data_IF_472324287057
#
_entry.id   IF_472324287057
#
_cell.length_a   1.000
_cell.length_b   1.000
_cell.length_c   1.000
_cell.angle_alpha   90.00
_cell.angle_beta   90.00
_cell.angle_gamma   90.00
#
_symmetry.space_group_name_H-M   'P 1'
#
loop_
_entity.id
_entity.type
_entity.pdbx_description
1 polymer ?
#
# COMPACT_ATOMS: atom_id res chain seq x y z
N UNK A 1 42.54 2.09 29.33
CA UNK A 1 41.27 2.92 29.19
C UNK A 1 41.01 2.88 27.78
N UNK A 2 40.26 1.38 27.17
CA UNK A 2 39.59 0.96 26.25
C UNK A 2 38.26 2.11 25.68
N UNK A 3 38.36 2.86 24.47
CA UNK A 3 37.04 3.36 24.20
C UNK A 3 36.01 2.84 23.61
N UNK A 4 35.45 2.39 24.27
CA UNK A 4 34.19 1.70 24.16
C UNK A 4 33.18 2.72 23.40
N UNK A 5 33.10 2.81 22.40
CA UNK A 5 32.52 3.48 21.57
C UNK A 5 31.21 2.37 20.84
N UNK A 6 29.72 2.33 21.93
CA UNK A 6 29.29 1.14 21.89
C UNK A 6 28.18 1.84 20.31
N UNK A 7 28.27 1.18 19.49
CA UNK A 7 27.84 0.96 18.28
C UNK A 7 26.85 -0.05 19.03
N UNK A 8 25.41 0.86 19.57
CA UNK A 8 24.35 0.30 19.84
C UNK A 8 23.33 -0.28 18.81
N UNK A 9 23.24 -1.15 18.53
CA UNK A 9 21.99 -2.12 17.59
C UNK A 9 21.20 -1.28 17.38
N UNK A 10 20.74 -1.55 16.09
CA UNK A 10 19.33 -0.58 15.42
C UNK A 10 17.97 -1.82 16.02
N UNK A 11 17.20 -1.23 16.92
CA UNK A 11 15.61 -2.36 17.26
C UNK A 11 15.53 -2.60 16.06
N UNK A 12 14.97 -3.69 15.87
CA UNK A 12 14.14 -3.65 14.65
C UNK A 12 13.03 -5.02 15.10
N UNK A 13 12.14 -5.17 14.17
CA UNK A 13 10.96 -6.62 14.26
C UNK A 13 11.97 -7.27 13.14
N UNK A 14 11.74 -8.74 13.42
CA UNK A 14 12.24 -9.60 12.73
C UNK A 14 11.11 -10.50 12.52
N UNK A 15 11.19 -11.47 11.65
CA UNK A 15 9.92 -12.81 10.91
C UNK A 15 11.08 -13.50 9.83
N UNK A 16 10.88 -14.71 10.72
CA UNK A 16 10.86 -16.28 9.71
C UNK A 16 9.63 -16.24 8.95
N UNK A 17 9.94 -16.28 7.38
CA UNK A 17 8.61 -16.48 6.57
C UNK A 17 7.93 -18.21 7.09
N UNK A 18 6.57 -17.60 7.12
CA UNK A 18 5.88 -19.04 7.68
C UNK A 18 6.31 -19.69 9.18
N UNK A 19 7.01 -19.00 9.79
CA UNK A 19 7.39 -19.46 11.21
C UNK A 19 7.21 -18.44 12.27
N UNK A 20 5.75 -18.06 13.04
CA UNK A 20 5.15 -16.38 13.54
C UNK A 20 5.74 -17.00 14.99
N UNK A 21 6.15 -17.97 15.31
CA UNK A 21 6.83 -18.31 16.60
C UNK A 21 8.23 -18.25 16.70
N UNK A 22 8.48 -17.27 15.74
CA UNK A 22 10.09 -17.31 15.76
C UNK A 22 10.41 -15.36 15.25
N UNK A 23 9.14 -14.74 15.39
CA UNK A 23 8.86 -13.18 15.40
C UNK A 23 9.36 -13.22 16.69
N UNK A 24 10.24 -11.97 16.80
CA UNK A 24 10.67 -10.98 17.46
C UNK A 24 11.22 -9.70 17.49
N UNK A 25 11.83 -9.29 18.14
CA UNK A 25 12.38 -8.05 17.94
C UNK A 25 14.01 -8.26 18.60
N UNK A 26 14.79 -7.91 17.93
CA UNK A 26 16.21 -7.94 17.73
C UNK A 26 16.77 -6.35 17.42
N UNK A 27 18.47 -6.39 17.66
CA UNK A 27 19.51 -5.50 17.73
C UNK A 27 19.93 -6.18 16.56
N UNK A 28 19.93 -5.02 15.22
CA UNK A 28 20.26 -5.06 13.80
C UNK A 28 21.94 -3.84 13.97
N UNK A 29 22.73 -4.71 13.32
CA UNK A 29 24.10 -3.68 12.96
C UNK A 29 23.03 -2.76 11.90
N UNK A 30 23.84 -1.77 11.49
CA UNK A 30 23.15 -0.89 10.37
C UNK A 30 24.09 -0.78 9.32
N UNK A 31 24.18 -1.03 8.46
CA UNK A 31 24.84 -0.44 7.55
C UNK A 31 24.58 0.65 6.79
N UNK A 32 24.75 1.98 7.48
CA UNK A 32 24.52 3.20 6.72
C UNK A 32 25.41 3.45 5.26
N UNK A 33 24.93 3.04 4.20
CA UNK A 33 25.58 2.89 2.95
C UNK A 33 25.70 4.58 2.23
N UNK A 34 26.67 5.14 1.78
CA UNK A 34 27.53 6.05 1.71
C UNK A 34 26.09 6.21 0.89
N UNK A 35 25.96 7.63 0.49
CA UNK A 35 24.99 8.57 -0.43
C UNK A 35 23.59 8.08 -0.71
N UNK A 36 23.10 7.09 0.62
CA UNK A 36 21.84 7.14 0.80
C UNK A 36 21.44 8.32 1.76
N UNK A 37 19.56 8.33 1.49
CA UNK A 37 18.99 8.74 2.25
C UNK A 37 18.90 8.05 4.05
N UNK A 38 19.53 8.54 5.10
CA UNK A 38 19.21 7.96 6.64
C UNK A 38 17.68 8.61 7.38
N UNK A 39 17.40 7.81 8.09
CA UNK A 39 15.78 8.15 8.63
C UNK A 39 15.55 7.09 9.60
N UNK A 40 15.40 8.02 10.98
CA UNK A 40 14.65 7.78 12.10
C UNK A 40 13.50 6.80 11.72
N UNK A 41 12.88 5.97 11.94
CA UNK A 41 11.72 5.67 12.03
C UNK A 41 11.14 5.64 13.10
N UNK A 42 9.77 6.42 11.67
CA UNK A 42 8.62 6.82 13.10
C UNK A 42 7.14 5.76 13.09
N UNK A 43 6.72 5.71 12.58
CA UNK A 43 5.88 4.41 12.54
C UNK A 43 6.12 3.59 10.95
N UNK A 44 5.88 2.18 10.88
CA UNK A 44 5.80 0.97 9.87
C UNK A 44 3.98 1.09 10.29
N UNK A 45 3.54 1.15 9.13
CA UNK A 45 2.50 0.53 8.19
C UNK A 45 2.54 -1.31 8.07
N UNK A 46 1.03 -2.06 9.29
CA UNK A 46 0.93 -3.48 8.20
C UNK A 46 -0.19 -3.29 7.82
N UNK A 47 0.24 -4.21 6.74
CA UNK A 47 -0.95 -5.06 5.37
C UNK A 47 -1.01 -6.34 5.65
N UNK A 48 -2.29 -6.71 4.79
CA UNK A 48 -2.54 -7.93 4.77
C UNK A 48 -0.97 -9.05 4.29
N UNK A 49 -0.55 -8.63 3.09
CA UNK A 49 0.72 -8.85 3.22
C UNK A 49 2.12 -9.49 4.38
N UNK A 50 1.92 -8.49 5.11
CA UNK A 50 2.92 -8.46 6.25
C UNK A 50 2.24 -10.37 6.89
N UNK A 51 0.73 -10.49 7.15
CA UNK A 51 0.32 -11.59 7.81
C UNK A 51 0.57 -12.72 7.11
N UNK A 52 0.27 -12.41 5.23
CA UNK A 52 0.78 -13.59 4.81
C UNK A 52 2.34 -14.05 4.40
N UNK A 53 3.05 -13.20 4.84
CA UNK A 53 4.51 -13.73 5.02
C UNK A 53 4.66 -14.17 6.28
N UNK A 54 4.39 -13.89 7.61
CA UNK A 54 4.84 -14.72 8.72
C UNK A 54 3.79 -16.03 9.17
N UNK A 55 2.54 -16.31 8.41
CA UNK A 55 1.65 -17.11 8.60
C UNK A 55 1.87 -17.83 7.45
N UNK A 56 2.11 -17.53 6.04
CA UNK A 56 1.59 -18.44 4.92
C UNK A 56 3.40 -18.60 4.37
N UNK A 57 4.39 -17.96 5.56
CA UNK A 57 5.55 -17.70 4.49
C UNK A 57 5.34 -17.23 2.92
N UNK A 58 5.05 -16.45 2.75
CA UNK A 58 5.32 -15.72 1.13
C UNK A 58 6.05 -14.74 1.36
N UNK A 59 6.89 -13.95 0.46
CA UNK A 59 8.09 -13.62 0.06
C UNK A 59 9.37 -14.62 0.15
N UNK A 60 10.25 -13.57 0.11
CA UNK A 60 11.53 -13.97 0.38
C UNK A 60 12.44 -13.63 1.13
N UNK A 61 13.14 -14.45 2.36
CA UNK A 61 14.28 -13.12 3.08
C UNK A 61 15.47 -13.26 1.78
N UNK A 62 16.15 -12.01 2.59
CA UNK A 62 17.37 -11.29 1.86
C UNK A 62 18.41 -12.48 1.92
N UNK A 63 19.36 -12.53 0.81
CA UNK A 63 20.45 -13.87 0.68
C UNK A 63 21.40 -13.79 1.63
N UNK A 64 21.69 -15.47 1.93
CA UNK A 64 22.35 -15.55 3.12
C UNK A 64 21.84 -15.59 4.84
N UNK A 65 20.54 -14.91 4.24
CA UNK A 65 19.66 -14.58 6.05
C UNK A 65 18.61 -15.95 5.71
N UNK A 66 17.74 -15.84 6.82
CA UNK A 66 16.59 -16.84 7.30
C UNK A 66 16.22 -16.02 7.92
N UNK A 67 16.22 -14.75 8.16
CA UNK A 67 14.89 -13.85 8.44
C UNK A 67 15.18 -12.58 7.65
N UNK A 68 14.03 -11.99 7.79
CA UNK A 68 13.96 -10.32 7.43
C UNK A 68 13.17 -9.41 8.38
N UNK A 69 13.09 -8.32 8.02
CA UNK A 69 12.17 -7.12 9.16
C UNK A 69 11.34 -6.56 8.08
N UNK A 70 10.13 -6.90 8.31
CA UNK A 70 9.11 -6.98 7.68
C UNK A 70 8.40 -5.68 7.63
N UNK A 71 7.44 -5.42 7.25
CA UNK A 71 6.58 -3.73 7.13
C UNK A 71 7.27 -3.03 5.95
N UNK A 72 6.65 -2.52 5.24
CA UNK A 72 7.13 -2.39 3.45
C UNK A 72 6.16 -0.69 3.76
N UNK A 73 5.11 -0.45 4.25
CA UNK A 73 4.62 0.79 4.93
C UNK A 73 5.11 1.76 5.52
N UNK A 74 6.01 3.10 5.25
CA UNK A 74 6.91 3.35 6.11
C UNK A 74 6.58 5.20 6.10
N UNK A 75 7.16 5.43 7.36
CA UNK A 75 6.84 7.03 7.55
C UNK A 75 8.69 7.11 8.68
N UNK A 76 9.52 8.11 8.31
CA UNK A 76 10.56 8.39 9.11
C UNK A 76 11.02 9.87 9.07
N UNK A 77 11.71 10.49 9.89
CA UNK A 77 12.68 11.71 10.20
C UNK A 77 13.80 11.33 9.22
N UNK A 78 14.59 12.33 8.33
CA UNK A 78 15.42 12.22 7.96
C UNK A 78 16.32 12.85 8.79
N UNK A 79 17.89 12.40 8.80
CA UNK A 79 18.68 12.09 10.25
C UNK A 79 20.02 12.43 8.82
N UNK A 80 20.05 12.39 8.12
CA UNK A 80 21.32 12.51 7.59
C UNK A 80 21.01 12.35 5.64
N UNK A 81 21.47 13.32 4.83
CA UNK A 81 20.98 13.17 3.55
C UNK A 81 22.18 13.44 2.78
N UNK A 82 22.62 13.41 1.76
CA UNK A 82 23.63 13.25 0.60
C UNK A 82 23.35 14.82 -0.16
N UNK A 83 24.52 15.86 0.14
CA UNK A 83 24.34 17.18 -1.14
C UNK A 83 23.55 16.89 -2.41
N UNK A 84 22.61 17.88 -2.52
CA UNK A 84 21.64 17.81 -3.25
C UNK A 84 20.79 16.73 -3.54
N UNK A 85 21.00 15.74 -2.76
CA UNK A 85 19.77 15.09 -2.68
C UNK A 85 18.24 15.13 -2.83
N UNK A 86 17.83 16.52 -2.58
CA UNK A 86 16.79 17.26 -2.43
C UNK A 86 16.05 16.86 -0.96
N UNK A 87 16.67 16.39 -0.16
CA UNK A 87 16.18 16.35 0.96
C UNK A 87 17.39 16.65 2.06
N UNK A 88 16.83 17.55 3.19
CA UNK A 88 17.13 17.90 4.23
C UNK A 88 16.87 16.97 5.64
N UNK A 89 17.59 17.34 6.83
CA UNK A 89 17.91 16.79 8.32
C UNK A 89 16.58 17.38 8.63
N UNK A 90 15.70 16.91 9.52
CA UNK A 90 14.11 16.67 10.02
C UNK A 90 12.79 16.93 8.72
N UNK A 91 13.28 16.31 7.57
CA UNK A 91 12.25 16.39 6.79
C UNK A 91 11.19 14.72 7.23
N UNK A 92 9.78 14.98 6.62
CA UNK A 92 9.28 13.64 6.78
C UNK A 92 9.51 12.72 5.29
N UNK A 93 9.75 11.74 5.76
CA UNK A 93 10.40 10.69 4.73
C UNK A 93 9.58 9.23 4.36
N UNK A 94 8.56 9.05 3.17
CA UNK A 94 8.52 7.67 3.05
C UNK A 94 9.42 7.23 2.13
N UNK A 95 9.93 5.82 2.12
CA UNK A 95 10.67 4.67 1.45
C UNK A 95 9.48 3.75 0.56
N UNK A 96 10.14 4.12 -1.09
CA UNK A 96 9.53 3.25 -1.74
C UNK A 96 10.22 1.52 -1.82
N UNK A 97 8.70 0.76 -1.93
CA UNK A 97 8.61 -0.67 -1.90
C UNK A 97 9.82 -1.52 -2.88
N UNK A 98 9.63 -1.26 -3.86
CA UNK A 98 10.02 -2.05 -5.28
C UNK A 98 11.58 -1.09 -5.51
N UNK A 99 12.42 -2.30 -5.63
CA UNK A 99 13.50 -1.76 -6.30
C UNK A 99 13.63 -2.74 -7.90
N UNK A 100 14.23 -2.19 -8.93
CA UNK A 100 14.72 -2.54 -10.31
C UNK A 100 15.40 -3.67 -10.10
N UNK A 101 15.11 -5.04 -11.14
CA UNK A 101 15.98 -5.70 -11.57
C UNK A 101 17.37 -5.12 -11.73
N UNK A 102 18.42 -6.18 -10.54
CA UNK A 102 19.87 -5.62 -11.11
C UNK A 102 19.91 -5.62 -12.92
N UNK A 103 19.21 -6.33 -13.41
CA UNK A 103 19.66 -7.05 -15.16
C UNK A 103 18.45 -6.49 -15.37
N UNK A 104 17.83 -5.10 -15.95
CA UNK A 104 16.61 -4.08 -16.14
C UNK A 104 16.27 -4.84 -17.26
N UNK A 105 15.24 -5.06 -17.07
CA UNK A 105 13.80 -5.60 -18.43
C UNK A 105 13.55 -3.85 -19.14
N UNK A 106 12.94 -3.80 -19.92
CA UNK A 106 12.55 -2.17 -20.89
C UNK A 106 11.99 -1.75 -19.74
N UNK A 107 10.64 -2.05 -19.26
CA UNK A 107 9.78 -1.70 -18.46
C UNK A 107 11.29 -1.01 -16.95
N UNK A 108 12.15 -1.86 -16.32
CA UNK A 108 12.74 -1.10 -15.47
C UNK A 108 13.94 -0.19 -16.17
N UNK A 109 14.24 -0.64 -16.99
CA UNK A 109 14.91 0.61 -17.81
C UNK A 109 14.44 1.64 -18.21
N UNK A 110 13.08 2.10 -18.47
CA UNK A 110 12.37 3.02 -18.41
C UNK A 110 11.95 4.02 -17.21
N UNK A 111 12.54 3.38 -15.50
CA UNK A 111 12.05 3.76 -14.65
C UNK A 111 10.46 3.23 -14.05
N UNK A 112 9.76 2.16 -14.75
CA UNK A 112 8.89 1.54 -14.57
C UNK A 112 8.79 -0.16 -13.94
N UNK A 113 9.26 0.21 -12.93
CA UNK A 113 10.18 -1.32 -12.12
C UNK A 113 8.86 -1.72 -11.41
N UNK A 114 7.86 -1.10 -11.08
CA UNK A 114 6.43 -1.88 -10.96
C UNK A 114 5.49 -2.47 -12.03
N UNK A 115 6.18 -2.38 -13.25
CA UNK A 115 5.42 -3.61 -14.33
C UNK A 115 7.07 -4.18 -14.41
N UNK A 116 7.72 -4.68 -14.10
CA UNK A 116 9.40 -5.54 -14.27
C UNK A 116 8.61 -7.04 -14.86
N UNK A 117 9.36 -6.62 -15.81
CA UNK A 117 8.80 -8.65 -16.33
C UNK A 117 10.25 -9.88 -16.19
N UNK A 118 10.77 -9.33 -15.80
CA UNK A 118 11.69 -10.15 -15.14
C UNK A 118 11.27 -11.03 -13.98
N UNK A 119 10.62 -10.65 -13.10
CA UNK A 119 9.87 -11.25 -11.72
C UNK A 119 11.81 -10.91 -10.69
N UNK A 120 12.53 -10.39 -11.42
CA UNK A 120 14.13 -11.06 -10.13
C UNK A 120 14.12 -8.60 -9.52
N UNK A 121 12.79 -8.35 -9.38
CA UNK A 121 12.68 -6.87 -8.55
C UNK A 121 12.80 -7.29 -7.31
N UNK A 122 13.48 -6.47 -6.17
CA UNK A 122 13.42 -7.19 -4.76
C UNK A 122 12.35 -5.94 -4.66
N UNK A 123 11.83 -6.24 -3.25
CA UNK A 123 10.65 -5.05 -2.16
C UNK A 123 11.03 -5.58 -0.73
N UNK A 124 11.04 -4.12 -0.11
CA UNK A 124 11.27 -3.79 1.15
C UNK A 124 10.15 -4.83 1.96
N UNK A 125 10.63 -5.43 2.99
CA UNK A 125 9.69 -6.36 3.82
C UNK A 125 8.97 -7.32 3.44
N UNK A 126 9.27 -7.59 1.68
CA UNK A 126 8.70 -8.79 1.15
C UNK A 126 9.39 -9.66 0.29
N UNK A 127 10.35 -9.03 -0.08
CA UNK A 127 10.94 -10.06 -0.91
C UNK A 127 12.63 -9.48 -0.90
N UNK A 128 13.33 -10.64 -0.53
CA UNK A 128 14.68 -10.62 -0.99
C UNK A 128 15.19 -9.13 -0.04
N UNK A 129 14.68 -7.94 0.59
CA UNK A 129 15.37 -6.46 1.05
C UNK A 129 14.52 -6.63 2.38
N UNK A 130 15.18 -5.99 3.64
CA UNK A 130 14.60 -5.90 5.15
C UNK A 130 14.00 -4.36 4.72
N UNK A 131 12.57 -5.04 5.25
CA UNK A 131 11.66 -3.62 5.29
C UNK A 131 11.86 -2.15 6.16
N UNK A 132 10.87 -1.54 6.86
CA UNK A 132 10.99 -0.63 7.36
C UNK A 132 10.61 -0.90 8.85
N UNK A 133 10.29 -1.83 9.41
CA UNK A 133 10.36 -2.23 10.88
C UNK A 133 11.00 -2.24 11.43
N UNK A 134 12.35 -1.30 11.78
CA UNK A 134 13.24 -0.80 12.55
C UNK A 134 13.64 0.99 12.78
N UNK A 135 14.03 1.27 14.09
CA UNK A 135 14.24 2.54 14.11
C UNK A 135 14.90 3.39 14.10
N UNK A 136 15.67 2.66 12.74
CA UNK A 136 16.48 3.62 11.57
C UNK A 136 16.82 2.55 10.56
N UNK A 137 16.66 3.21 9.40
CA UNK A 137 17.24 2.64 7.83
C UNK A 137 17.16 3.78 6.78
N UNK A 138 17.51 3.33 6.24
CA UNK A 138 18.28 4.09 5.07
C UNK A 138 17.61 3.41 3.34
N UNK A 139 17.76 4.62 2.29
CA UNK A 139 17.18 4.44 1.10
C UNK A 139 18.30 5.39 -0.11
N UNK A 140 18.55 4.96 -0.84
CA UNK A 140 18.49 5.31 -2.22
C UNK A 140 17.69 6.41 -2.21
N UNK A 141 18.00 8.09 -2.46
CA UNK A 141 17.56 9.11 -2.65
C UNK A 141 16.04 9.19 -3.48
N UNK A 142 16.58 8.14 -5.00
CA UNK A 142 15.86 7.95 -5.78
C UNK A 142 14.40 6.85 -5.49
N UNK A 143 14.67 6.23 -4.44
CA UNK A 143 13.58 5.42 -3.75
C UNK A 143 13.03 6.01 -2.29
N UNK A 144 13.19 7.25 -2.17
CA UNK A 144 12.50 8.16 -1.34
C UNK A 144 11.82 8.91 -1.68
N UNK A 145 10.34 9.75 -1.02
CA UNK A 145 9.42 10.80 -0.97
C UNK A 145 9.52 11.67 0.39
N UNK A 146 9.84 12.88 -0.07
CA UNK A 146 9.69 13.90 0.70
C UNK A 146 7.91 14.19 1.28
N UNK A 147 7.66 13.95 2.01
CA UNK A 147 6.35 14.13 2.84
C UNK A 147 6.25 16.09 3.00
N UNK A 148 4.77 16.55 2.81
CA UNK A 148 4.20 17.68 3.65
C UNK A 148 4.23 17.34 5.26
N UNK A 149 5.22 18.19 6.23
CA UNK A 149 5.36 18.36 7.13
C UNK A 149 3.94 17.85 8.28
N UNK A 150 2.88 18.82 7.17
CA UNK A 150 1.60 18.93 8.38
C UNK A 150 1.36 17.38 8.24
N UNK A 151 1.69 16.78 7.39
CA UNK A 151 0.83 14.86 7.39
C UNK A 151 1.59 14.42 8.74
N UNK A 152 2.60 14.78 9.84
CA UNK A 152 3.27 14.36 10.80
C UNK A 152 2.79 12.88 10.40
N UNK A 153 2.07 12.27 11.59
CA UNK A 153 1.93 10.89 11.48
C UNK A 153 1.21 9.91 10.48
N UNK A 154 0.04 10.72 9.94
CA UNK A 154 -0.67 10.27 8.70
C UNK A 154 -0.13 10.49 7.15
N UNK A 155 1.61 10.33 7.40
CA UNK A 155 2.37 9.87 6.17
C UNK A 155 2.61 8.91 6.26
N UNK A 156 2.58 8.07 6.87
CA UNK A 156 2.65 6.34 6.97
C UNK A 156 1.57 5.73 6.16
N UNK A 157 0.97 6.75 5.48
CA UNK A 157 -0.56 6.20 4.62
C UNK A 157 0.06 6.57 3.36
N UNK A 158 1.38 7.09 3.37
CA UNK A 158 1.79 7.41 1.68
C UNK A 158 1.74 6.35 0.55
N UNK A 159 2.36 4.87 1.45
CA UNK A 159 2.60 3.55 0.56
C UNK A 159 1.33 3.26 -0.07
N UNK A 160 0.26 2.71 0.68
CA UNK A 160 -1.05 2.64 0.43
C UNK A 160 -1.85 3.54 -0.47
N UNK A 161 -1.55 4.78 -0.37
CA UNK A 161 -1.77 5.93 -1.27
C UNK A 161 -1.48 5.83 -2.74
N UNK A 162 -0.26 5.40 -2.56
CA UNK A 162 0.49 5.55 -3.64
C UNK A 162 0.02 4.54 -4.85
N UNK A 163 -0.46 3.26 -4.16
CA UNK A 163 -1.02 2.16 -4.78
C UNK A 163 -2.31 2.81 -5.83
N UNK A 164 -3.18 3.00 -4.98
CA UNK A 164 -4.66 4.10 -5.21
C UNK A 164 -4.33 5.05 -6.41
N UNK A 165 -3.39 5.68 -6.06
CA UNK A 165 -3.08 6.73 -6.88
C UNK A 165 -2.38 6.04 -8.86
N UNK A 166 -1.90 5.06 -8.69
CA UNK A 166 -1.72 3.95 -9.41
C UNK A 166 -3.02 3.51 -10.15
N UNK A 167 -3.68 2.86 -9.24
CA UNK A 167 -4.94 2.31 -10.19
C UNK A 167 -6.05 3.44 -10.70
N UNK A 168 -6.02 4.06 -9.98
CA UNK A 168 -7.09 5.63 -10.77
C UNK A 168 -5.98 6.17 -12.23
N UNK A 169 -4.85 6.16 -12.18
CA UNK A 169 -4.24 6.82 -12.90
C UNK A 169 -4.42 5.90 -14.70
N UNK A 170 -4.78 4.56 -14.10
CA UNK A 170 -4.65 3.19 -14.83
C UNK A 170 -6.01 3.20 -15.39
N UNK A 171 -6.95 3.45 -14.55
CA UNK A 171 -7.99 4.12 -15.01
C UNK A 171 -8.57 4.73 -15.79
N UNK A 172 -7.83 5.96 -15.64
CA UNK A 172 -7.73 7.62 -16.29
C UNK A 172 -7.22 7.50 -17.49
N UNK A 173 -6.33 6.41 -18.07
CA UNK A 173 -5.39 6.34 -19.14
C UNK A 173 -6.91 5.63 -20.02
N UNK A 174 -7.59 4.56 -19.40
CA UNK A 174 -8.35 3.81 -20.44
C UNK A 174 -9.80 4.93 -21.02
N UNK A 175 -10.38 5.18 -19.90
CA UNK A 175 -11.36 6.05 -19.99
C UNK A 175 -11.48 7.47 -21.03
N UNK A 176 -10.04 7.92 -20.54
CA UNK A 176 -9.54 8.98 -21.99
C UNK A 176 -9.78 8.50 -23.18
N UNK A 177 -8.78 7.76 -23.26
CA UNK A 177 -9.04 7.08 -24.53
C UNK A 177 -10.41 6.41 -25.05
N UNK A 178 -11.16 5.96 -24.43
CA UNK A 178 -12.64 5.93 -24.49
C UNK A 178 -13.37 7.19 -24.94
N UNK A 179 -13.16 7.82 -24.62
CA UNK A 179 -13.45 9.42 -24.49
C UNK A 179 -14.76 9.69 -23.85
N UNK A 180 -15.03 8.51 -23.05
CA UNK A 180 -15.65 8.08 -21.74
C UNK A 180 -15.87 9.65 -20.68
N UNK A 181 -16.86 10.55 -20.58
CA UNK A 181 -16.84 11.66 -19.87
C UNK A 181 -17.22 10.43 -18.06
N UNK A 182 -15.88 10.00 -17.52
CA UNK A 182 -16.62 9.13 -16.20
C UNK A 182 -16.48 9.97 -15.31
N UNK A 183 -17.42 9.88 -14.61
CA UNK A 183 -18.02 10.69 -12.92
C UNK A 183 -18.48 9.60 -12.11
N UNK A 184 -18.62 8.43 -12.16
CA UNK A 184 -19.12 7.75 -11.35
C UNK A 184 -18.18 6.23 -10.53
N UNK A 185 -17.72 6.21 -9.48
CA UNK A 185 -16.90 4.82 -9.59
C UNK A 185 -18.14 3.81 -7.97
N UNK A 186 -17.29 2.58 -8.82
CA UNK A 186 -17.89 1.62 -7.22
C UNK A 186 -16.45 1.61 -7.18
N UNK A 187 -16.05 1.41 -5.64
CA UNK A 187 -14.92 0.69 -4.91
C UNK A 187 -15.74 -0.94 -4.24
N UNK A 188 -15.05 -1.61 -4.32
CA UNK A 188 -15.15 -2.94 -3.62
C UNK A 188 -14.10 -2.94 -2.87
N UNK A 189 -14.64 -3.36 -1.01
CA UNK A 189 -13.76 -3.38 -0.14
C UNK A 189 -13.48 -1.85 1.03
N UNK A 190 -14.12 -1.42 2.05
CA UNK A 190 -14.09 -0.73 3.10
C UNK A 190 -12.74 -1.46 4.00
N UNK A 191 -11.53 -1.53 3.02
CA UNK A 191 -10.43 -1.61 4.14
C UNK A 191 -9.28 -0.88 3.34
N UNK A 192 -8.12 -0.26 3.97
CA UNK A 192 -7.30 1.09 3.73
C UNK A 192 -7.26 1.54 2.51
N UNK A 193 -6.72 0.70 1.73
CA UNK A 193 -6.78 0.71 0.28
C UNK A 193 -8.35 1.34 -0.88
N UNK A 194 -9.47 0.52 -0.57
CA UNK A 194 -10.59 1.12 -0.82
C UNK A 194 -11.29 2.33 -0.12
N UNK A 195 -10.98 2.77 0.98
CA UNK A 195 -11.15 4.35 1.63
C UNK A 195 -10.61 4.99 0.64
N UNK A 196 -8.84 4.66 1.10
CA UNK A 196 -8.08 5.75 0.01
C UNK A 196 -8.43 6.01 -1.28
N UNK A 197 -9.17 4.64 -2.22
CA UNK A 197 -9.72 4.53 -3.53
C UNK A 197 -10.39 5.64 -3.45
N UNK A 198 -11.59 5.60 -2.59
CA UNK A 198 -13.33 6.30 -2.57
C UNK A 198 -12.44 8.31 -2.11
N UNK A 199 -11.40 8.19 -1.48
CA UNK A 199 -11.12 9.59 -0.78
C UNK A 199 -10.42 10.14 -2.25
N UNK A 200 -9.47 9.64 -2.78
CA UNK A 200 -9.47 9.87 -4.43
C UNK A 200 -10.73 10.16 -5.59
N UNK A 201 -11.31 9.56 -5.00
CA UNK A 201 -12.73 9.57 -6.52
C UNK A 201 -13.09 10.68 -6.01
N UNK A 202 -13.64 11.11 -4.48
CA UNK A 202 -14.10 12.26 -3.98
C UNK A 202 -13.57 13.70 -4.10
N UNK A 203 -12.22 13.16 -3.84
CA UNK A 203 -11.27 14.70 -4.42
C UNK A 203 -11.37 15.07 -5.70
N UNK A 204 -11.93 14.28 -7.02
CA UNK A 204 -11.68 14.22 -8.23
C UNK A 204 -13.48 14.38 -8.78
N UNK A 205 -13.84 14.64 -7.80
CA UNK A 205 -15.64 15.16 -7.97
C UNK A 205 -16.02 13.81 -8.98
N UNK A 206 -15.85 12.51 -8.32
CA UNK A 206 -16.49 11.46 -8.84
C UNK A 206 -17.70 11.35 -7.83
N UNK A 207 -19.25 10.75 -8.14
CA UNK A 207 -19.89 9.83 -7.30
C UNK A 207 -19.99 8.95 -6.92
N UNK A 208 -19.13 8.65 -5.87
CA UNK A 208 -18.53 7.23 -4.62
C UNK A 208 -19.44 6.44 -4.45
N UNK A 209 -19.31 5.18 -4.60
CA UNK A 209 -20.42 4.00 -4.13
C UNK A 209 -19.37 3.09 -3.47
N UNK A 210 -19.29 2.67 -2.65
CA UNK A 210 -18.18 1.75 -1.74
C UNK A 210 -19.24 0.61 -1.09
N UNK A 211 -18.88 -0.86 -1.38
CA UNK A 211 -19.23 -1.62 -1.16
C UNK A 211 -18.50 -2.56 0.01
N UNK A 212 -19.08 -2.64 1.15
CA UNK A 212 -18.39 -4.09 1.80
C UNK A 212 -19.42 -4.39 2.58
N UNK A 213 -18.68 -5.51 3.63
CA UNK A 213 -19.94 -6.24 3.93
C UNK A 213 -20.26 -6.04 6.02
N UNK A 214 -19.16 -4.86 6.25
CA UNK A 214 -19.33 -4.34 7.61
C UNK A 214 -20.56 -3.76 7.80
N UNK A 215 -21.88 -3.90 8.87
CA UNK A 215 -22.84 -3.11 8.98
C UNK A 215 -22.55 -2.11 9.90
N UNK A 216 -21.97 -1.74 10.61
CA UNK A 216 -21.57 -0.82 11.70
C UNK A 216 -19.96 -0.83 11.85
N UNK A 217 -19.24 0.26 12.67
CA UNK A 217 -18.42 0.78 13.11
C UNK A 217 -17.20 1.68 12.14
N UNK A 218 -16.10 1.68 12.02
CA UNK A 218 -15.89 2.62 11.72
C UNK A 218 -15.92 3.43 10.10
N UNK A 219 -15.50 1.61 9.41
CA UNK A 219 -15.73 1.16 7.96
C UNK A 219 -16.99 2.07 7.19
N UNK A 220 -17.84 2.05 7.48
CA UNK A 220 -19.57 2.67 6.91
C UNK A 220 -19.19 4.32 7.32
N UNK A 221 -19.07 4.57 8.30
CA UNK A 221 -18.36 5.96 8.89
C UNK A 221 -17.54 6.91 7.90
N UNK A 222 -16.56 6.18 7.80
CA UNK A 222 -15.54 6.67 6.98
C UNK A 222 -15.70 7.00 5.51
N UNK A 223 -16.65 5.60 5.09
CA UNK A 223 -17.54 6.53 3.77
C UNK A 223 -18.48 7.37 3.96
N UNK A 224 -19.12 7.23 4.67
CA UNK A 224 -19.95 8.41 4.89
C UNK A 224 -19.92 10.09 5.26
N UNK A 225 -18.62 9.42 6.03
CA UNK A 225 -17.54 11.28 6.40
C UNK A 225 -17.51 11.45 4.94
N UNK A 226 -16.94 11.55 4.19
CA UNK A 226 -16.64 11.30 2.73
C UNK A 226 -17.47 11.85 1.47
N UNK A 227 -19.07 11.61 2.77
CA UNK A 227 -19.61 12.14 1.59
C UNK A 227 -20.03 10.81 0.11
N UNK A 228 -19.64 9.77 0.22
CA UNK A 228 -19.81 8.80 -0.61
C UNK A 228 -21.07 7.33 0.20
N UNK A 229 -21.35 7.02 -0.77
CA UNK A 229 -22.73 5.97 -0.60
C UNK A 229 -21.69 5.05 0.31
N UNK A 230 -22.47 4.40 0.58
CA UNK A 230 -21.83 2.98 1.20
C UNK A 230 -23.22 1.63 1.02
N UNK A 231 -22.82 0.81 0.72
CA UNK A 231 -23.38 -0.73 0.58
C UNK A 231 -22.83 -1.85 1.46
N UNK A 232 -23.88 -2.53 1.64
CA UNK A 232 -23.12 -4.05 2.14
C UNK A 232 -23.07 -5.10 1.33
N UNK A 233 -24.08 -4.84 -0.34
CA UNK A 233 -24.19 -5.53 -0.97
C UNK A 233 -23.90 -4.92 -2.12
N UNK A 234 -23.13 -5.22 -3.56
CA UNK A 234 -23.21 -4.95 -4.91
C UNK A 234 -24.03 -4.95 -5.63
N UNK A 235 -25.13 -5.45 -5.62
CA UNK A 235 -26.42 -5.24 -5.96
C UNK A 235 -27.33 -4.12 -5.12
N UNK A 236 -27.19 -3.55 -4.40
CA UNK A 236 -27.77 -2.48 -3.96
C UNK A 236 -27.12 -0.89 -4.63
N UNK A 237 -26.16 -1.41 -5.58
CA UNK A 237 -25.24 -0.24 -6.59
C UNK A 237 -26.18 -0.20 -7.92
N UNK A 238 -27.51 -0.20 -7.90
CA UNK A 238 -28.18 -0.22 -9.29
C UNK A 238 -27.69 0.64 -10.35
N UNK A 239 -27.36 1.28 -10.25
CA UNK A 239 -26.79 2.20 -11.19
C UNK A 239 -25.17 1.57 -12.19
N UNK A 240 -25.66 1.38 -13.07
CA UNK A 240 -23.92 1.23 -14.22
C UNK A 240 -23.11 2.51 -13.43
N UNK A 241 -22.22 1.98 -13.06
CA UNK A 241 -20.92 3.05 -12.95
C UNK A 241 -19.58 3.22 -14.24
N UNK A 242 -19.07 4.51 -14.33
CA UNK A 242 -18.07 4.36 -15.14
C UNK A 242 -16.72 3.62 -14.85
N UNK A 243 -16.45 3.71 -13.84
CA UNK A 243 -14.78 3.02 -12.98
C UNK A 243 -15.52 2.22 -11.76
N UNK A 244 -14.59 0.95 -12.02
CA UNK A 244 -14.71 0.08 -10.95
C UNK A 244 -13.21 0.26 -10.04
N UNK A 245 -12.93 -0.05 -9.23
CA UNK A 245 -11.39 0.02 -8.18
C UNK A 245 -11.90 -1.38 -7.24
N UNK A 246 -11.50 -2.58 -7.45
CA UNK A 246 -11.57 -3.56 -7.12
C UNK A 246 -10.79 -3.99 -5.95
N UNK A 247 -10.63 -4.07 -4.68
CA UNK A 247 -9.90 -3.94 -3.35
C UNK A 247 -9.63 -4.79 -2.51
N UNK A 248 -10.82 -6.11 -2.91
CA UNK A 248 -10.87 -7.20 -2.34
C UNK A 248 -10.23 -8.33 -2.59
N UNK A 249 -10.42 -9.06 -3.62
CA UNK A 249 -10.23 -9.72 -4.45
C UNK A 249 -10.76 -11.09 -4.10
N UNK A 250 -12.46 -10.48 -3.89
CA UNK A 250 -13.39 -11.54 -3.97
C UNK A 250 -14.08 -11.92 -5.42
N UNK A 251 -13.61 -13.12 -5.66
CA UNK A 251 -14.24 -13.83 -7.26
C UNK A 251 -15.80 -12.63 -7.45
N UNK A 252 -17.03 -12.91 -6.75
CA UNK A 252 -18.71 -12.42 -6.71
C UNK A 252 -18.29 -10.80 -6.82
N UNK A 253 -17.32 -9.73 -6.06
CA UNK A 253 -17.51 -8.57 -5.78
C UNK A 253 -16.37 -8.06 -7.42
N UNK A 254 -15.69 -8.94 -8.08
CA UNK A 254 -14.77 -9.18 -9.07
C UNK A 254 -15.43 -8.94 -10.01
N UNK A 255 -16.39 -9.57 -10.65
CA UNK A 255 -17.57 -10.16 -11.38
C UNK A 255 -18.65 -9.27 -11.21
N UNK A 256 -19.26 -8.72 -10.28
CA UNK A 256 -19.94 -7.54 -9.94
C UNK A 256 -19.44 -6.22 -10.32
N UNK A 257 -17.84 -6.42 -10.27
CA UNK A 257 -17.47 -4.59 -10.61
C UNK A 257 -17.61 -4.86 -12.06
N UNK A 258 -16.51 -5.77 -12.93
CA UNK A 258 -16.35 -5.82 -14.34
C UNK A 258 -18.00 -5.78 -15.02
N UNK A 259 -19.23 -6.40 -14.81
CA UNK A 259 -20.62 -6.82 -15.06
C UNK A 259 -20.82 -4.85 -15.23
N UNK A 260 -20.65 -4.27 -13.97
CA UNK A 260 -21.35 -2.86 -13.67
C UNK A 260 -20.59 -1.86 -14.42
N UNK A 261 -19.08 -1.47 -14.55
CA UNK A 261 -18.42 -0.78 -14.62
C UNK A 261 -17.63 -0.49 -16.08
N UNK A 262 -17.46 0.14 -17.09
CA UNK A 262 -16.80 0.38 -18.41
C UNK A 262 -15.18 -0.08 -17.85
N UNK A 263 -14.96 0.47 -16.93
CA UNK A 263 -13.39 0.51 -16.64
C UNK A 263 -13.66 -0.21 -15.60
N UNK A 264 -12.77 -1.51 -15.30
CA UNK A 264 -12.29 -2.08 -14.29
C UNK A 264 -10.97 -2.09 -13.64
N UNK A 265 -10.73 -1.66 -12.30
CA UNK A 265 -9.00 -2.00 -12.08
C UNK A 265 -9.13 -2.70 -10.85
N UNK A 266 -8.21 -4.01 -10.94
CA UNK A 266 -8.13 -4.88 -10.38
C UNK A 266 -6.96 -4.72 -9.26
N UNK A 267 -7.07 -4.31 -8.11
CA UNK A 267 -6.05 -4.10 -7.23
C UNK A 267 -6.03 -5.36 -5.78
N UNK A 268 -7.34 -6.02 -5.96
CA UNK A 268 -7.60 -7.15 -4.91
C UNK A 268 -6.70 -8.88 -5.38
N UNK A 269 -5.74 -9.09 -4.15
CA UNK A 269 -5.55 -10.01 -4.37
C UNK A 269 -6.68 -11.40 -3.87
N UNK A 270 -7.02 -12.83 -4.84
CA UNK A 270 -7.90 -13.83 -3.76
C UNK A 270 -7.37 -14.56 -3.19
N UNK A 271 -6.04 -14.44 -3.06
CA UNK A 271 -5.53 -15.34 -1.68
C UNK A 271 -6.47 -16.61 -1.86
N UNK A 272 -6.12 -17.72 -0.85
CA UNK A 272 -6.90 -19.11 -0.88
C UNK A 272 -8.31 -19.16 -1.06
N UNK A 273 -9.08 -19.13 -2.39
CA UNK A 273 -10.51 -19.14 -2.08
C UNK A 273 -10.63 -19.99 -2.68
N UNK A 274 -11.73 -20.87 -2.96
CA UNK A 274 -12.29 -21.94 -3.60
C UNK A 274 -12.47 -21.74 -4.81
N UNK A 275 -12.63 -22.61 -5.82
CA UNK A 275 -12.59 -22.25 -7.53
C UNK A 275 -13.63 -22.63 -7.78
N UNK A 276 -14.34 -20.58 -7.96
CA UNK A 276 -16.12 -20.63 -8.18
C UNK A 276 -15.53 -20.51 -9.81
N UNK A 277 -16.41 -21.33 -10.47
CA UNK A 277 -16.19 -21.08 -12.10
C UNK A 277 -16.95 -19.82 -12.48
N UNK A 278 -16.26 -18.92 -13.70
CA UNK A 278 -16.47 -17.73 -14.36
C UNK A 278 -17.65 -18.12 -15.21
N UNK A 279 -18.51 -17.47 -15.05
CA UNK A 279 -19.98 -17.43 -16.35
C UNK A 279 -19.01 -17.06 -17.37
N UNK A 280 -18.58 -17.51 -18.36
CA UNK A 280 -18.16 -17.27 -20.08
C UNK A 280 -19.09 -15.72 -20.39
N UNK A 281 -20.50 -15.39 -19.87
CA UNK A 281 -20.89 -14.75 -20.33
C UNK A 281 -20.64 -13.06 -19.94
N UNK A 282 -19.90 -12.84 -18.67
CA UNK A 282 -18.75 -11.82 -18.25
C UNK A 282 -17.60 -11.29 -19.34
N UNK A 283 -17.07 -12.43 -20.21
CA UNK A 283 -16.49 -11.86 -21.14
C UNK A 283 -17.37 -11.67 -22.51
N UNK A 284 -18.19 -12.19 -22.61
CA UNK A 284 -19.13 -11.42 -23.70
C UNK A 284 -19.66 -10.43 -23.76
N UNK A 285 -19.83 -9.87 -22.75
CA UNK A 285 -20.28 -8.43 -21.82
C UNK A 285 -19.16 -7.56 -21.88
N UNK A 286 -17.65 -7.67 -21.43
CA UNK A 286 -16.75 -7.08 -21.94
C UNK A 286 -16.32 -6.78 -23.49
N UNK A 287 -16.74 -7.95 -24.09
CA UNK A 287 -16.75 -7.70 -25.61
C UNK A 287 -17.41 -6.96 -26.61
N UNK A 288 -18.57 -7.32 -26.05
CA UNK A 288 -20.45 -6.43 -26.31
C UNK A 288 -19.68 -4.94 -25.98
N UNK A 289 -19.51 -4.53 -25.14
CA UNK A 289 -19.60 -3.47 -24.60
C UNK A 289 -18.26 -2.31 -25.07
N UNK A 290 -16.89 -3.20 -25.17
CA UNK A 290 -16.12 -2.46 -25.29
C UNK A 290 -15.38 -1.72 -24.11
N UNK A 291 -15.47 -3.25 -23.03
CA UNK A 291 -15.06 -2.64 -21.48
C UNK A 291 -13.80 -2.77 -21.57
N UNK A 292 -13.22 -2.70 -20.13
CA UNK A 292 -11.49 -2.20 -20.22
C UNK A 292 -11.29 -3.11 -18.68
N UNK A 293 -10.71 -4.60 -18.19
CA UNK A 293 -10.24 -5.21 -17.18
C UNK A 293 -8.99 -4.89 -17.13
N UNK A 294 -8.55 -4.31 -16.18
CA UNK A 294 -6.77 -4.26 -15.87
C UNK A 294 -6.30 -5.05 -14.48
N UNK A 295 -5.49 -4.92 -14.26
CA UNK A 295 -4.53 -5.33 -13.27
C UNK A 295 -3.69 -4.23 -12.57
N UNK A 296 -3.63 -3.55 -11.23
CA UNK A 296 -2.50 -3.19 -10.63
C UNK A 296 -1.97 -3.58 -9.48
N UNK A 297 -0.37 -3.39 -9.41
CA UNK A 297 -0.06 -4.04 -7.93
C UNK A 297 1.23 -3.21 -7.48
N UNK A 298 1.54 -2.47 -6.67
CA UNK A 298 2.95 -1.71 -6.79
C UNK A 298 2.42 -0.48 -6.73
N UNK A 299 3.68 0.34 -6.54
CA UNK A 299 3.76 1.90 -7.47
C UNK A 299 5.00 2.07 -7.92
N UNK A 300 5.18 3.33 -9.05
CA UNK A 300 6.28 3.92 -9.18
C UNK A 300 6.36 5.46 -8.35
N UNK A 301 7.09 5.74 -8.64
CA UNK A 301 7.44 7.11 -7.99
C UNK A 301 6.71 8.32 -8.19
N UNK A 302 6.32 8.48 -9.32
CA UNK A 302 5.27 9.33 -9.44
C UNK A 302 3.80 8.80 -8.62
N UNK A 303 3.67 7.80 -8.71
CA UNK A 303 2.57 7.45 -7.68
C UNK A 303 2.44 7.91 -6.49
N UNK A 304 3.68 7.57 -5.85
CA UNK A 304 3.98 7.72 -4.63
C UNK A 304 3.58 9.33 -4.36
N UNK A 305 4.22 10.19 -5.23
CA UNK A 305 4.34 11.92 -4.90
C UNK A 305 2.55 11.92 -5.04
N UNK A 306 1.84 11.28 -6.60
CA UNK A 306 0.57 11.40 -6.31
C UNK A 306 -0.45 11.63 -4.87
N UNK A 307 -0.15 10.01 -4.24
CA UNK A 307 -1.06 9.56 -3.07
C UNK A 307 0.00 10.68 -1.48
N UNK A 308 0.82 10.48 -2.15
CA UNK A 308 1.31 11.94 -1.02
C UNK A 308 0.59 13.46 -0.69
N UNK A 309 0.47 14.00 -2.18
CA UNK A 309 -0.28 15.05 -2.56
C UNK A 309 -2.16 15.07 -2.44
N UNK A 310 -2.17 13.68 -2.57
CA UNK A 310 -3.36 13.51 -2.31
C UNK A 310 -3.97 13.37 -0.52
N UNK A 311 -3.16 12.74 0.21
CA UNK A 311 -3.08 13.03 1.70
C UNK A 311 -2.83 14.23 2.08
N UNK A 312 -2.06 15.16 1.45
CA UNK A 312 -1.92 16.49 1.92
C UNK A 312 -2.67 17.15 2.18
N UNK A 313 -4.18 16.71 0.74
CA UNK A 313 -5.49 17.73 0.68
C UNK A 313 -6.43 16.95 1.39
N UNK A 314 -6.26 16.18 1.84
CA UNK A 314 -7.18 15.25 3.03
C UNK A 314 -7.42 16.03 4.43
N UNK A 315 -8.87 16.26 4.65
CA UNK A 315 -8.87 16.30 5.83
C UNK A 315 -8.38 15.69 7.22
N UNK A 316 -7.94 16.26 8.16
CA UNK A 316 -6.76 15.49 9.10
C UNK A 316 -7.46 14.27 9.84
N UNK A 317 -8.80 14.81 10.55
CA UNK A 317 -9.79 14.23 11.22
C UNK A 317 -10.22 12.82 10.71
N UNK A 318 -10.29 12.67 9.20
CA UNK A 318 -10.60 11.80 8.39
C UNK A 318 -9.77 10.73 7.93
N UNK A 319 -8.40 11.09 7.75
CA UNK A 319 -6.75 10.30 7.76
C UNK A 319 -6.82 9.79 8.69
N UNK A 320 -7.19 10.39 10.22
CA UNK A 320 -6.38 9.95 11.40
C UNK A 320 -7.86 8.98 11.67
N UNK A 321 -9.18 8.98 11.45
CA UNK A 321 -9.48 7.58 11.73
C UNK A 321 -9.40 6.14 11.09
N UNK A 322 -8.29 6.47 9.70
CA UNK A 322 -7.98 5.28 9.10
C UNK A 322 -6.91 4.59 10.04
N UNK A 323 -6.11 5.52 11.02
CA UNK A 323 -5.53 4.65 12.10
C UNK A 323 -6.08 4.03 13.14
N UNK A 324 -6.63 2.81 13.06
CA UNK A 324 -7.38 2.34 14.30
C UNK A 324 -6.84 1.85 15.02
N UNK A 325 -5.66 1.14 15.28
CA UNK A 325 -4.95 0.59 16.18
C UNK A 325 -2.88 1.24 16.36
N UNK A 326 -2.55 1.16 16.94
CA UNK A 326 -0.87 1.57 17.49
C UNK A 326 -0.80 0.90 18.38
N UNK A 327 0.68 0.10 17.58
CA UNK A 327 1.49 -1.00 18.57
C UNK A 327 2.69 -0.60 18.43
N UNK A 328 3.35 -0.90 20.38
CA UNK A 328 4.56 -0.53 19.92
C UNK A 328 5.41 -1.60 19.32
N UNK A 329 6.88 -1.30 19.04
CA UNK A 329 7.47 -2.10 18.55
C UNK A 329 7.79 -3.52 19.29
N UNK A 330 8.40 -3.29 20.37
CA UNK A 330 8.26 -4.78 21.18
C UNK A 330 6.97 -5.58 21.06
N UNK A 331 5.66 -5.10 21.03
CA UNK A 331 4.38 -6.05 20.98
C UNK A 331 4.40 -5.72 19.37
N UNK A 332 5.13 -5.81 18.26
CA UNK A 332 4.75 -5.82 17.15
C UNK A 332 3.95 -7.02 16.23
N UNK A 333 3.89 -8.07 17.01
CA UNK A 333 2.85 -9.22 16.99
C UNK A 333 1.66 -9.48 17.13
N UNK A 334 1.38 -8.27 17.76
CA UNK A 334 -0.48 -8.16 18.12
C UNK A 334 -0.50 -7.29 17.09
N UNK A 335 -0.05 -6.52 16.16
CA UNK A 335 -0.15 -6.07 14.62
C UNK A 335 -0.81 -6.64 13.71
N UNK A 336 0.09 -8.19 13.92
CA UNK A 336 -0.23 -9.01 12.91
C UNK A 336 -1.55 -9.66 13.24
N UNK A 337 -2.02 -9.46 14.42
CA UNK A 337 -3.65 -10.13 14.71
C UNK A 337 -4.56 -9.11 14.39
N UNK A 338 -5.17 -9.43 13.55
CA UNK A 338 -6.51 -8.93 12.70
C UNK A 338 -8.10 -9.05 13.65
N UNK A 339 -8.22 -7.44 13.78
CA UNK A 339 -9.25 -7.61 14.89
C UNK A 339 -10.53 -7.13 13.90
N UNK A 340 -12.06 -7.17 14.30
CA UNK A 340 -13.14 -6.77 13.44
C UNK A 340 -13.30 -5.24 13.23
N UNK A 341 -12.79 -4.42 14.26
CA UNK A 341 -12.43 -2.89 13.81
C UNK A 341 -11.57 -2.54 13.11
N UNK A 342 -10.46 -3.11 12.74
CA UNK A 342 -9.15 -2.74 12.38
C UNK A 342 -9.23 -1.89 10.75
N UNK A 343 -9.07 -0.99 10.59
CA UNK A 343 -9.05 -0.39 9.27
C UNK A 343 -7.32 -0.62 8.92
N UNK A 344 -6.43 0.33 9.51
CA UNK A 344 -5.21 0.42 9.27
C UNK A 344 -4.49 0.63 10.73
N UNK A 345 -3.81 -0.91 11.11
CA UNK A 345 -2.60 -0.59 12.08
C UNK A 345 -1.15 -0.10 11.75
N UNK A 346 -0.97 0.28 12.63
CA UNK A 346 0.41 0.89 12.52
C UNK A 346 1.63 0.41 13.84
N UNK A 347 2.58 -0.10 13.87
CA UNK A 347 3.77 -0.01 14.78
C UNK A 347 4.63 1.07 14.92
N UNK A 348 4.76 1.42 16.32
CA UNK A 348 5.54 2.48 16.12
C UNK A 348 6.73 2.26 16.51
N UNK A 349 7.65 2.90 16.31
CA UNK A 349 9.40 2.42 16.23
C UNK A 349 9.84 3.25 17.09
N UNK A 350 9.33 4.33 17.92
CA UNK A 350 10.34 5.75 18.46
C UNK A 350 10.04 4.77 20.19
#
# INVERSE_FOLDING_TARGET
MGDDTGRGGIRAAQVVPGRPELARVVDLAVEERPGEVVADGLLAGVCGTDVEIVRDGFGAVPPGRDAIVPFHESLGRVVSAPDGSGFAVGDLVAGVVRRPDPVPCPACAAGAWDFCRNGRYRERGIKELDGYGMRRWSVPPGFAVRLDPSLGDLGVLTEPASVVAKAWRRARLLWEHSHLPARSVLVTGAGPIGLLAALLGVQEGFAVHVVDRATSGPKPDLVRALGAAYHTDVDQVTADVDVAIECTGVTALIRGSVLRASVTVLAGITGDQDPVPLDPRVFDDVVLHNKAVVGTVNAALADYRAGADALARADRGWLAGLITRRVPLDDFTDALDRREDDVKVVVDLA
#
